data_IF_551960257708
#
_entry.id   IF_551960257708
#
_cell.length_a   1.000
_cell.length_b   1.000
_cell.length_c   1.000
_cell.angle_alpha   90.00
_cell.angle_beta   90.00
_cell.angle_gamma   90.00
#
_symmetry.space_group_name_H-M   'P 1'
#
loop_
_entity.id
_entity.type
_entity.pdbx_description
1 polymer ?
#
# COMPACT_ATOMS: atom_id res chain seq x y z
N UNK A 1 12.79 -5.12 -23.98
CA UNK A 1 12.46 -4.36 -22.67
C UNK A 1 11.70 -4.65 -21.66
N UNK A 2 11.79 -3.95 -20.86
CA UNK A 2 11.38 -4.47 -19.00
C UNK A 2 10.32 -3.73 -19.00
N UNK A 3 9.34 -4.66 -18.52
CA UNK A 3 8.10 -4.32 -18.10
C UNK A 3 7.76 -4.12 -16.40
N UNK A 4 7.61 -3.29 -15.89
CA UNK A 4 7.01 -3.75 -14.24
C UNK A 4 5.99 -3.20 -13.71
N UNK A 5 5.44 -4.07 -13.25
CA UNK A 5 4.31 -4.05 -12.77
C UNK A 5 3.82 -3.81 -11.11
N UNK A 6 3.64 -2.13 -10.46
CA UNK A 6 2.66 -2.07 -8.78
C UNK A 6 0.87 -2.49 -8.75
N UNK A 7 0.90 -3.38 -8.40
CA UNK A 7 -0.51 -3.87 -9.04
C UNK A 7 -1.70 -3.68 -7.05
N UNK A 8 -2.05 -2.99 -7.38
CA UNK A 8 -3.11 -2.85 -6.19
C UNK A 8 -4.51 -3.21 -6.81
N UNK A 9 -5.49 -3.48 -5.41
CA UNK A 9 -6.75 -4.42 -5.36
C UNK A 9 -7.69 -3.29 -6.60
N UNK A 10 -7.44 -1.97 -6.83
CA UNK A 10 -8.15 -1.21 -7.48
C UNK A 10 -7.75 -0.63 -8.96
N UNK A 11 -6.39 -0.78 -8.88
CA UNK A 11 -5.28 -0.36 -10.58
C UNK A 11 -4.27 -1.08 -10.41
N UNK A 12 -3.64 -1.20 -11.55
CA UNK A 12 -2.45 -1.56 -11.56
C UNK A 12 -1.67 -0.57 -12.56
N UNK A 13 -0.19 -0.22 -12.12
CA UNK A 13 0.52 0.87 -12.88
C UNK A 13 1.47 0.34 -13.74
N UNK A 14 1.99 -0.07 -14.88
CA UNK A 14 2.65 -0.30 -15.07
C UNK A 14 3.70 0.63 -15.89
N UNK A 15 4.88 0.12 -16.06
CA UNK A 15 6.32 0.91 -16.41
C UNK A 15 6.62 0.27 -17.41
N UNK A 16 6.77 0.88 -18.65
CA UNK A 16 7.71 -0.07 -19.93
C UNK A 16 9.52 0.71 -20.01
N UNK A 17 10.02 0.21 -19.73
CA UNK A 17 11.24 0.67 -19.91
C UNK A 17 12.21 0.68 -21.42
N UNK A 18 12.73 1.22 -21.75
CA UNK A 18 14.02 0.88 -22.59
C UNK A 18 15.19 1.04 -21.80
N UNK A 19 16.26 0.24 -21.88
CA UNK A 19 17.22 -0.20 -20.52
C UNK A 19 16.89 1.14 -19.37
N UNK A 20 17.46 2.39 -19.15
CA UNK A 20 17.07 3.11 -18.15
C UNK A 20 15.98 4.55 -17.91
N UNK A 21 15.71 4.51 -19.59
CA UNK A 21 14.39 4.88 -20.21
C UNK A 21 12.95 4.56 -19.95
N UNK A 22 12.13 5.45 -19.42
CA UNK A 22 10.88 5.51 -19.34
C UNK A 22 9.88 5.50 -20.51
N UNK A 23 9.83 4.37 -21.30
CA UNK A 23 9.05 4.97 -22.89
C UNK A 23 7.67 4.59 -22.56
N UNK A 24 6.80 4.13 -21.39
CA UNK A 24 5.63 4.60 -21.81
C UNK A 24 4.75 3.90 -20.15
N UNK A 25 4.06 4.43 -19.12
CA UNK A 25 3.10 4.35 -18.10
C UNK A 25 1.92 4.11 -18.61
N UNK A 26 1.37 2.90 -18.13
CA UNK A 26 -0.01 2.55 -18.46
C UNK A 26 -0.40 2.01 -17.30
N UNK A 27 -2.44 2.41 -17.12
CA UNK A 27 -3.05 2.21 -16.12
C UNK A 27 -3.96 1.31 -16.60
N UNK A 28 -3.88 0.04 -15.52
CA UNK A 28 -4.93 -1.11 -16.00
C UNK A 28 -6.09 -1.46 -14.82
N UNK A 29 -7.13 -1.84 -14.69
CA UNK A 29 -7.64 -2.29 -13.92
C UNK A 29 -7.12 -3.46 -12.61
N UNK A 30 -7.13 -3.09 -11.42
CA UNK A 30 -6.33 -4.15 -10.47
C UNK A 30 -6.90 -5.35 -10.31
N UNK A 31 -5.96 -6.03 -10.22
CA UNK A 31 -5.44 -7.54 -10.47
C UNK A 31 -5.53 -7.90 -8.98
N UNK A 32 -6.42 -8.99 -8.64
CA UNK A 32 -6.28 -9.69 -7.09
C UNK A 32 -6.24 -10.93 -7.42
N UNK A 33 -4.78 -11.44 -7.35
CA UNK A 33 -4.90 -12.79 -7.49
C UNK A 33 -5.07 -14.01 -6.36
N UNK A 34 -5.44 -13.13 -5.73
CA UNK A 34 -6.32 -14.23 -4.46
C UNK A 34 -7.72 -14.65 -4.70
N UNK A 35 -8.44 -13.26 -5.31
CA UNK A 35 -9.59 -13.26 -5.80
C UNK A 35 -10.10 -13.72 -7.24
N UNK A 36 -8.86 -13.75 -7.87
CA UNK A 36 -8.94 -13.94 -9.18
C UNK A 36 -8.51 -15.17 -10.00
N UNK A 37 -8.93 -16.01 -11.01
CA UNK A 37 -8.77 -16.85 -11.87
C UNK A 37 -7.62 -16.61 -12.46
N UNK A 38 -6.63 -17.06 -13.49
CA UNK A 38 -5.80 -17.09 -14.79
C UNK A 38 -6.44 -16.78 -15.54
N UNK A 39 -7.48 -17.46 -16.33
CA UNK A 39 -8.49 -16.70 -16.95
C UNK A 39 -8.56 -15.68 -17.05
N UNK A 40 -9.04 -15.25 -15.94
CA UNK A 40 -9.67 -13.85 -15.77
C UNK A 40 -8.83 -12.47 -15.77
N UNK A 41 -7.94 -13.00 -15.06
CA UNK A 41 -6.21 -12.55 -15.41
C UNK A 41 -5.60 -12.11 -16.13
N UNK A 42 -5.66 -13.18 -17.25
CA UNK A 42 -5.44 -13.44 -18.78
C UNK A 42 -6.09 -12.36 -19.32
N UNK A 43 -7.47 -12.15 -18.87
CA UNK A 43 -8.71 -11.71 -20.16
C UNK A 43 -8.00 -10.30 -19.89
N UNK A 44 -8.35 -9.42 -18.58
CA UNK A 44 -8.13 -8.50 -18.03
C UNK A 44 -6.78 -7.85 -18.76
N UNK A 45 -5.41 -9.01 -18.77
CA UNK A 45 -4.19 -8.28 -19.63
C UNK A 45 -4.32 -7.88 -21.09
N UNK A 46 -5.17 -9.16 -22.27
CA UNK A 46 -5.60 -8.89 -23.36
C UNK A 46 -6.24 -7.76 -23.35
N UNK A 47 -6.74 -7.38 -23.14
CA UNK A 47 -8.05 -6.36 -23.38
C UNK A 47 -7.46 -5.23 -22.84
N UNK A 48 -6.59 -5.12 -22.04
CA UNK A 48 -6.64 -3.47 -20.81
C UNK A 48 -4.99 -3.38 -21.31
N UNK A 49 -4.32 -4.38 -20.59
CA UNK A 49 -3.05 -4.22 -21.45
C UNK A 49 -2.35 -4.13 -22.64
N UNK A 50 -2.65 -5.44 -23.31
CA UNK A 50 -1.89 -5.36 -24.50
C UNK A 50 -2.38 -4.85 -25.85
N UNK A 51 -3.48 -3.82 -25.96
CA UNK A 51 -3.31 -2.49 -27.03
C UNK A 51 -2.42 -1.58 -26.73
N UNK A 52 -1.88 -1.08 -25.69
CA UNK A 52 -1.29 -0.26 -25.23
C UNK A 52 0.57 -0.69 -25.23
N UNK A 53 0.47 -1.78 -25.77
CA UNK A 53 1.76 -2.08 -26.08
C UNK A 53 2.47 -3.07 -27.14
N UNK A 54 1.55 -2.56 -27.89
CA UNK A 54 1.57 -2.53 -29.53
C UNK A 54 3.10 -2.37 -30.49
N UNK A 55 3.79 -2.80 -30.76
CA UNK A 55 4.78 -1.87 -31.15
C UNK A 55 5.99 -2.43 -30.49
N UNK A 56 6.11 -2.44 -29.00
CA UNK A 56 7.04 -3.03 -28.04
C UNK A 56 7.28 -3.91 -27.77
N UNK A 57 8.81 -4.82 -28.09
CA UNK A 57 9.20 -6.10 -27.51
C UNK A 57 9.12 -6.38 -25.85
N UNK A 58 8.33 -6.40 -25.35
CA UNK A 58 8.48 -7.17 -23.92
C UNK A 58 9.40 -8.00 -23.92
N UNK A 59 11.06 -8.24 -23.29
CA UNK A 59 11.54 -9.17 -22.92
C UNK A 59 11.72 -9.94 -21.43
N UNK A 60 11.44 -8.61 -20.16
CA UNK A 60 11.16 -9.14 -19.04
C UNK A 60 10.05 -8.28 -18.26
N UNK A 61 9.48 -9.11 -17.57
CA UNK A 61 8.46 -8.46 -16.66
C UNK A 61 8.83 -8.88 -15.00
N UNK A 62 8.83 -7.44 -14.57
CA UNK A 62 8.64 -7.35 -13.18
C UNK A 62 7.22 -6.99 -12.25
N UNK A 63 6.42 -8.46 -11.75
CA UNK A 63 5.34 -7.96 -11.71
C UNK A 63 5.13 -7.90 -10.00
N UNK A 64 4.42 -7.20 -9.38
CA UNK A 64 4.65 -6.80 -7.98
C UNK A 64 2.90 -6.87 -7.60
N UNK A 65 2.27 -7.30 -7.15
CA UNK A 65 1.35 -7.58 -6.41
C UNK A 65 0.32 -8.17 -4.64
N UNK A 66 -0.67 -7.08 -4.38
CA UNK A 66 -0.92 -7.71 -3.49
C UNK A 66 -1.42 -8.95 -3.03
N UNK A 67 -1.55 -9.66 -2.44
CA UNK A 67 -2.35 -11.38 -2.38
C UNK A 67 -1.13 -12.30 -2.73
N UNK A 68 -0.02 -12.21 -3.55
CA UNK A 68 1.08 -12.46 -3.95
C UNK A 68 1.37 -13.57 -2.46
N UNK A 69 0.79 -14.67 -2.03
CA UNK A 69 1.03 -15.24 -0.82
C UNK A 69 1.52 -16.45 -0.99
N UNK A 70 1.76 -17.06 -1.78
CA UNK A 70 1.94 -18.52 -2.25
C UNK A 70 2.84 -18.60 -3.96
N UNK A 71 3.95 -19.65 -3.77
CA UNK A 71 3.92 -19.86 -5.27
C UNK A 71 2.65 -20.23 -6.18
N UNK A 72 1.80 -21.09 -5.58
CA UNK A 72 0.78 -21.56 -6.70
C UNK A 72 0.13 -19.93 -7.23
N UNK A 73 0.06 -18.81 -6.34
CA UNK A 73 -0.51 -18.17 -6.86
C UNK A 73 0.52 -17.19 -7.74
N UNK A 74 1.81 -16.84 -7.62
CA UNK A 74 2.58 -16.68 -8.58
C UNK A 74 2.38 -17.28 -10.00
N UNK A 75 2.71 -18.79 -9.71
CA UNK A 75 2.51 -19.76 -10.74
C UNK A 75 1.13 -18.99 -11.96
N UNK A 76 -0.16 -18.80 -11.17
CA UNK A 76 -1.20 -18.47 -12.05
C UNK A 76 -0.92 -16.93 -12.56
N UNK A 77 -0.35 -16.17 -11.76
CA UNK A 77 -0.26 -14.48 -12.24
C UNK A 77 0.86 -14.94 -13.38
N UNK A 78 1.99 -16.02 -13.57
CA UNK A 78 2.92 -16.25 -14.37
C UNK A 78 2.75 -16.52 -15.73
N UNK A 79 1.53 -17.95 -15.39
CA UNK A 79 0.66 -17.90 -16.96
C UNK A 79 -0.15 -16.97 -17.38
N UNK A 80 -0.82 -16.44 -16.58
CA UNK A 80 -1.90 -15.33 -17.12
C UNK A 80 -1.09 -14.50 -18.43
N UNK A 81 0.33 -13.67 -17.73
CA UNK A 81 1.22 -13.09 -18.54
C UNK A 81 1.88 -14.27 -19.69
N UNK A 82 2.43 -15.13 -19.39
CA UNK A 82 2.76 -15.97 -20.61
C UNK A 82 1.40 -16.26 -21.69
N UNK A 83 0.45 -16.39 -21.64
CA UNK A 83 -0.57 -16.94 -22.06
C UNK A 83 -0.75 -15.54 -23.20
N UNK A 84 -0.43 -14.30 -22.92
CA UNK A 84 -0.52 -13.00 -23.49
C UNK A 84 0.74 -12.24 -24.22
N UNK A 85 1.88 -12.91 -23.57
CA UNK A 85 3.31 -12.42 -24.07
C UNK A 85 4.16 -13.85 -23.62
N UNK A 86 4.23 -14.59 -24.73
CA UNK A 86 5.04 -15.84 -25.20
C UNK A 86 6.25 -15.58 -25.41
N UNK A 87 6.91 -14.94 -25.78
CA UNK A 87 8.03 -14.35 -26.24
C UNK A 87 9.03 -13.78 -25.14
N UNK A 88 7.85 -13.41 -23.93
CA UNK A 88 8.93 -12.78 -22.55
C UNK A 88 10.17 -14.49 -22.13
N UNK A 89 11.04 -13.88 -21.96
CA UNK A 89 12.02 -14.72 -21.55
C UNK A 89 11.99 -14.59 -19.83
N UNK A 90 11.99 -13.31 -19.22
CA UNK A 90 11.99 -13.43 -17.79
C UNK A 90 10.88 -12.87 -17.38
N UNK A 91 10.30 -13.82 -16.51
CA UNK A 91 9.10 -13.31 -15.38
C UNK A 91 8.89 -13.53 -13.94
N UNK A 92 9.18 -12.45 -13.00
CA UNK A 92 9.28 -12.15 -12.02
C UNK A 92 7.99 -11.80 -11.03
N UNK A 93 7.03 -12.76 -10.30
CA UNK A 93 6.25 -11.89 -9.69
C UNK A 93 6.50 -11.89 -7.85
N UNK A 94 6.24 -11.12 -7.56
CA UNK A 94 6.21 -11.12 -6.05
C UNK A 94 5.43 -10.13 -4.92
N UNK A 95 5.55 -10.07 -4.12
CA UNK A 95 4.04 -9.49 -3.25
C UNK A 95 4.72 -7.83 -3.13
N UNK A 96 3.23 -6.66 -2.87
CA UNK A 96 3.62 -5.75 -2.84
C UNK A 96 4.90 -5.43 -1.69
N UNK A 97 4.61 -6.17 -1.05
CA UNK A 97 5.82 -5.47 0.02
C UNK A 97 7.09 -5.99 -0.54
N UNK A 98 7.10 -6.84 -1.15
CA UNK A 98 8.33 -6.67 -1.97
C UNK A 98 8.87 -5.70 -2.70
N UNK A 99 7.87 -5.27 -3.59
CA UNK A 99 7.95 -3.76 -4.21
C UNK A 99 8.63 -2.31 -3.20
N UNK A 100 7.55 -2.67 -2.06
CA UNK A 100 7.79 -1.41 -1.33
C UNK A 100 9.43 -1.20 -1.13
N UNK A 101 9.84 -2.76 -0.52
CA UNK A 101 11.31 -2.54 0.13
C UNK A 101 12.33 -2.55 -1.08
N UNK A 102 12.18 -3.06 -2.07
CA UNK A 102 12.63 -2.09 -3.32
C UNK A 102 12.86 -1.33 -4.01
N UNK A 103 11.80 -0.61 -3.58
CA UNK A 103 11.65 0.61 -3.98
C UNK A 103 11.99 2.04 -3.19
N UNK A 104 12.37 1.64 -1.80
CA UNK A 104 12.07 2.49 -0.55
C UNK A 104 13.89 2.18 -0.06
N UNK A 105 14.54 0.93 -0.11
CA UNK A 105 15.81 0.61 0.08
C UNK A 105 16.53 0.08 -0.74
N UNK A 106 16.05 0.27 -2.37
CA UNK A 106 17.10 -0.20 -2.95
C UNK A 106 17.50 -1.42 -2.75
N UNK A 107 19.38 -1.59 -2.45
CA UNK A 107 20.14 -3.05 -2.32
C UNK A 107 20.61 -2.97 -1.19
N UNK A 108 20.23 -1.75 -0.24
CA UNK A 108 20.04 -1.57 1.65
C UNK A 108 19.39 -2.28 2.31
N UNK A 109 20.27 -2.86 3.24
CA UNK A 109 19.17 -3.13 4.31
C UNK A 109 18.26 -2.31 5.09
N UNK A 110 17.26 -2.43 5.37
CA UNK A 110 16.01 -1.03 6.10
C UNK A 110 14.62 -1.90 6.74
N UNK A 111 14.29 -1.04 6.76
CA UNK A 111 12.42 -1.20 7.35
C UNK A 111 11.71 -0.76 6.24
N UNK A 112 10.81 -1.89 5.93
CA UNK A 112 10.05 -0.82 4.83
C UNK A 112 8.48 -1.19 4.80
N UNK A 113 7.81 -0.20 5.00
CA UNK A 113 6.33 -0.07 5.59
C UNK A 113 5.35 0.52 4.13
N UNK A 114 3.87 -0.58 4.38
CA UNK A 114 3.33 0.02 3.30
C UNK A 114 2.44 0.67 4.33
N UNK A 115 1.60 2.38 3.96
CA UNK A 115 0.81 2.71 5.36
C UNK A 115 -0.02 3.23 4.17
N UNK A 116 -1.41 2.77 3.54
CA UNK A 116 -2.43 3.27 2.77
C UNK A 116 -3.61 2.61 3.16
N UNK A 117 -4.07 2.09 2.23
CA UNK A 117 -5.71 2.06 2.88
C UNK A 117 -5.75 0.83 4.48
N UNK A 118 -4.97 -0.14 3.96
CA UNK A 118 -4.16 -1.21 5.18
C UNK A 118 -2.63 -0.61 5.20
N UNK A 119 -2.27 -1.38 6.43
CA UNK A 119 -0.50 -1.17 6.40
C UNK A 119 0.18 -2.77 6.33
N UNK A 120 1.11 -2.67 6.40
CA UNK A 120 2.33 -3.82 6.32
C UNK A 120 3.54 -3.01 6.25
N UNK A 121 4.44 -3.88 7.24
CA UNK A 121 5.65 -3.76 7.20
C UNK A 121 6.82 -4.90 7.04
N UNK A 122 8.38 -4.70 6.41
CA UNK A 122 8.73 -6.00 6.37
C UNK A 122 10.27 -5.46 6.89
N UNK A 123 11.52 -6.37 7.61
CA UNK A 123 12.04 -6.09 7.44
C UNK A 123 13.02 -6.95 6.54
N UNK A 124 13.60 -5.68 5.39
CA UNK A 124 14.35 -6.34 3.81
C UNK A 124 16.16 -6.26 4.32
N UNK A 125 17.22 -7.07 3.64
CA UNK A 125 18.25 -7.13 4.10
C UNK A 125 19.18 -6.36 2.63
N UNK A 126 18.29 -5.81 1.83
CA UNK A 126 18.92 -5.38 0.41
C UNK A 126 18.71 -6.53 -0.74
N UNK A 127 18.52 -7.67 -0.42
CA UNK A 127 18.06 -8.18 -1.83
C UNK A 127 16.44 -9.12 -1.37
N UNK A 128 16.47 -9.42 -0.13
CA UNK A 128 14.59 -10.23 0.17
C UNK A 128 14.21 -9.94 1.18
N UNK A 129 13.06 -9.77 1.21
CA UNK A 129 12.13 -9.77 3.21
C UNK A 129 12.83 -10.78 3.57
N UNK A 130 13.19 -10.64 4.59
CA UNK A 130 13.11 -11.25 5.98
C UNK A 130 12.71 -11.80 6.70
N UNK A 131 12.01 -10.69 7.52
CA UNK A 131 10.83 -11.17 8.65
C UNK A 131 9.56 -9.91 8.13
N UNK A 132 8.63 -10.61 8.27
CA UNK A 132 7.40 -9.61 7.99
C UNK A 132 6.19 -9.80 9.37
N UNK A 133 6.11 -9.07 10.09
CA UNK A 133 4.74 -9.04 10.89
C UNK A 133 3.64 -8.51 10.29
N UNK A 134 2.97 -10.34 10.26
CA UNK A 134 1.33 -10.01 10.12
C UNK A 134 1.03 -9.26 9.91
N UNK A 135 0.03 -8.39 9.03
CA UNK A 135 -0.95 -7.45 9.07
C UNK A 135 -2.31 -7.02 9.47
N UNK A 136 -2.94 -8.60 9.60
CA UNK A 136 -3.86 -9.21 10.07
C UNK A 136 -5.05 -8.12 9.81
N UNK A 137 -5.13 -7.17 8.50
CA UNK A 137 -6.75 -5.81 8.22
C UNK A 137 -6.86 -5.74 9.25
N UNK A 138 -7.33 -4.40 8.43
CA UNK A 138 -8.26 -3.53 9.36
C UNK A 138 -9.08 -3.81 10.89
N UNK A 139 -9.28 -5.44 11.12
CA UNK A 139 -10.21 -5.24 12.27
C UNK A 139 -9.32 -5.60 13.30
N UNK A 140 -7.96 -6.62 13.36
CA UNK A 140 -7.12 -6.88 14.40
C UNK A 140 -6.03 -6.69 14.08
N UNK A 141 -5.71 -6.07 13.29
CA UNK A 141 -4.23 -5.10 13.12
C UNK A 141 -4.42 -4.07 11.71
N UNK A 142 -3.44 -3.74 11.02
CA UNK A 142 -3.82 -2.53 10.36
C UNK A 142 -3.30 -1.41 11.18
N UNK A 143 -2.53 -1.17 11.79
CA UNK A 143 -2.04 -0.21 12.60
C UNK A 143 -2.01 1.09 11.83
N UNK A 144 -2.28 2.31 12.14
CA UNK A 144 -1.36 3.38 11.42
C UNK A 144 -2.24 3.58 9.93
N UNK A 145 -2.86 2.28 9.48
CA UNK A 145 -3.60 2.70 8.04
C UNK A 145 -4.87 3.64 7.77
N UNK A 146 -5.17 3.78 6.75
CA UNK A 146 -5.99 5.23 6.74
C UNK A 146 -7.68 4.37 6.78
N UNK A 147 -7.87 2.28 6.77
CA UNK A 147 -8.79 1.94 7.47
C UNK A 147 -9.12 1.98 9.13
N UNK A 148 -7.96 1.81 9.59
CA UNK A 148 -7.63 2.12 11.10
C UNK A 148 -8.29 3.12 11.73
N UNK A 149 -7.57 4.26 10.92
CA UNK A 149 -7.52 6.11 11.24
C UNK A 149 -9.21 5.95 11.29
N UNK A 150 -9.74 6.28 9.99
CA UNK A 150 -11.16 6.14 9.62
C UNK A 150 -12.02 5.28 10.77
N UNK A 151 -11.77 3.73 11.40
CA UNK A 151 -12.68 3.49 12.17
C UNK A 151 -12.47 4.21 13.45
N UNK A 152 -11.00 4.52 14.13
CA UNK A 152 -11.06 5.20 15.41
C UNK A 152 -11.68 6.66 14.63
N UNK A 153 -11.98 7.33 14.01
CA UNK A 153 -12.57 8.49 13.80
C UNK A 153 -13.98 8.62 13.91
N UNK A 154 -14.59 7.28 13.25
CA UNK A 154 -15.70 7.14 13.28
C UNK A 154 -15.91 6.75 14.38
N UNK A 155 -15.53 6.08 15.23
CA UNK A 155 -16.27 5.27 16.66
C UNK A 155 -16.46 6.64 17.35
N UNK A 156 -14.75 7.81 17.17
CA UNK A 156 -14.77 8.58 18.50
C UNK A 156 -16.33 9.46 18.04
N UNK A 157 -16.31 10.12 16.90
CA UNK A 157 -17.49 11.11 16.31
C UNK A 157 -19.00 10.20 16.42
N UNK A 158 -19.37 9.05 16.54
CA UNK A 158 -20.57 8.51 16.87
C UNK A 158 -20.64 8.08 18.38
N UNK A 159 -19.64 8.48 19.24
CA UNK A 159 -19.45 8.33 20.50
C UNK A 159 -19.28 9.54 21.13
N UNK A 160 -19.34 10.80 20.46
CA UNK A 160 -19.86 12.22 20.83
C UNK A 160 -18.19 12.31 21.72
N UNK A 161 -17.12 11.69 21.51
CA UNK A 161 -15.92 11.82 21.91
C UNK A 161 -14.86 13.08 21.70
N UNK A 162 -15.08 13.59 20.81
CA UNK A 162 -14.37 14.59 20.04
C UNK A 162 -15.41 15.86 20.13
N UNK A 163 -14.38 17.18 19.74
CA UNK A 163 -15.40 18.11 20.28
C UNK A 163 -16.64 18.25 19.08
N UNK A 164 -17.64 18.79 19.56
CA UNK A 164 -19.14 18.92 18.77
C UNK A 164 -19.02 19.31 17.66
N UNK A 165 -18.55 20.21 17.44
CA UNK A 165 -18.43 20.88 16.24
C UNK A 165 -17.60 19.94 15.27
N UNK A 166 -16.82 19.07 15.67
CA UNK A 166 -16.05 18.22 14.58
C UNK A 166 -16.53 17.17 14.14
N UNK A 167 -17.77 16.70 15.48
CA UNK A 167 -18.57 16.09 15.16
C UNK A 167 -19.33 16.20 13.78
N UNK A 168 -20.18 17.61 14.09
CA UNK A 168 -21.20 17.83 12.71
C UNK A 168 -20.62 17.77 11.82
N UNK A 169 -19.46 18.68 11.99
CA UNK A 169 -18.77 18.91 10.67
C UNK A 169 -18.13 17.81 10.13
N UNK A 170 -17.93 16.60 10.43
CA UNK A 170 -17.66 15.37 9.71
C UNK A 170 -18.59 14.69 9.21
N UNK A 171 -20.04 14.52 9.71
CA UNK A 171 -21.05 13.86 9.47
C UNK A 171 -21.90 14.95 8.11
N UNK A 172 -21.80 16.25 8.16
CA UNK A 172 -22.15 17.45 7.09
C UNK A 172 -21.48 16.59 6.17
N UNK A 173 -20.13 16.87 6.42
CA UNK A 173 -19.13 17.08 4.88
C UNK A 173 -19.40 15.83 3.99
N UNK A 174 -19.23 14.67 4.95
CA UNK A 174 -19.84 13.40 3.96
C UNK A 174 -20.99 13.08 3.88
N UNK A 175 -21.93 13.60 4.29
CA UNK A 175 -23.41 13.61 4.34
C UNK A 175 -23.76 12.53 4.87
N UNK A 176 -23.19 12.17 6.51
CA UNK A 176 -23.54 10.79 6.71
C UNK A 176 -24.40 10.65 8.39
N UNK A 177 -24.84 9.88 8.66
CA UNK A 177 -25.53 9.53 9.29
C UNK A 177 -24.84 8.25 10.10
N UNK A 178 -25.56 7.79 11.74
CA UNK A 178 -25.44 6.35 12.25
C UNK A 178 -25.74 5.50 11.19
N UNK A 179 -26.92 5.11 11.03
CA UNK A 179 -27.56 4.36 10.42
C UNK A 179 -26.59 3.94 9.15
N UNK A 180 -26.41 4.71 8.51
CA UNK A 180 -25.91 4.69 7.17
C UNK A 180 -24.57 4.58 7.16
N UNK A 181 -23.68 4.76 8.10
CA UNK A 181 -22.38 4.43 8.46
C UNK A 181 -22.26 2.64 9.32
N UNK A 182 -23.15 2.19 9.90
CA UNK A 182 -23.44 1.48 10.37
C UNK A 182 -23.64 0.04 8.97
N UNK A 183 -24.08 0.41 8.32
CA UNK A 183 -25.10 -0.42 7.14
C UNK A 183 -23.55 -0.32 6.15
N UNK A 184 -22.70 1.05 5.94
CA UNK A 184 -21.31 0.62 4.83
C UNK A 184 -20.40 -0.49 5.60
N UNK A 185 -20.31 -0.10 6.96
CA UNK A 185 -19.12 -0.96 8.18
C UNK A 185 -19.76 -2.42 8.25
N UNK A 186 -20.98 -2.71 8.40
CA UNK A 186 -20.95 -4.02 8.79
C UNK A 186 -21.93 -4.85 7.81
N UNK A 187 -22.69 -3.91 6.68
CA UNK A 187 -23.46 -4.91 5.80
C UNK A 187 -23.28 -5.04 4.41
N UNK A 188 -21.81 -3.77 4.06
CA UNK A 188 -21.92 -3.51 2.62
C UNK A 188 -20.40 -4.12 2.07
N UNK A 189 -20.09 -4.46 1.15
CA UNK A 189 -18.53 -5.13 1.00
C UNK A 189 -17.53 -3.83 1.06
N UNK A 190 -16.01 -3.76 0.80
CA UNK A 190 -14.99 -3.18 0.99
C UNK A 190 -15.13 -1.91 1.98
N UNK A 191 -15.66 -2.42 3.31
CA UNK A 191 -15.67 -1.52 4.54
C UNK A 191 -14.48 -0.65 4.95
N UNK A 192 -13.32 -1.47 4.44
CA UNK A 192 -11.84 -0.56 5.04
C UNK A 192 -11.76 -0.03 4.26
N UNK A 193 -12.07 0.11 2.63
CA UNK A 193 -12.01 1.69 1.67
C UNK A 193 -13.23 2.40 2.65
N UNK A 194 -13.92 2.24 2.52
CA UNK A 194 -15.28 2.95 3.18
C UNK A 194 -14.43 3.61 4.33
N UNK A 195 -13.62 3.46 4.89
CA UNK A 195 -13.35 3.75 6.48
C UNK A 195 -12.13 4.68 5.95
N UNK A 196 -11.40 4.59 5.29
CA UNK A 196 -10.07 4.85 4.79
C UNK A 196 -10.33 6.06 4.18
N UNK A 197 -11.43 6.37 3.14
CA UNK A 197 -11.62 7.90 2.68
C UNK A 197 -11.88 8.89 3.21
N UNK A 198 -12.11 8.40 4.95
CA UNK A 198 -11.64 9.73 5.75
C UNK A 198 -10.88 10.60 6.36
N UNK A 199 -9.47 9.73 5.79
CA UNK A 199 -8.05 10.13 6.08
C UNK A 199 -8.12 11.67 5.86
N UNK A 200 -8.26 12.30 4.22
CA UNK A 200 -8.41 13.65 4.07
C UNK A 200 -9.11 14.65 5.16
N UNK A 201 -10.04 14.36 6.28
CA UNK A 201 -10.72 14.85 6.95
C UNK A 201 -9.49 14.97 7.68
N UNK A 202 -9.30 13.81 8.87
CA UNK A 202 -7.75 13.88 9.82
C UNK A 202 -6.93 14.87 9.30
N UNK A 203 -6.44 14.94 7.94
CA UNK A 203 -5.67 15.89 7.62
C UNK A 203 -5.88 17.31 7.75
N UNK A 204 -7.00 17.63 7.12
CA UNK A 204 -7.70 18.75 7.25
C UNK A 204 -7.68 19.68 8.61
N UNK A 205 -7.84 18.85 9.69
CA UNK A 205 -8.09 18.63 10.91
C UNK A 205 -7.15 18.71 12.18
N UNK A 206 -5.61 18.37 11.30
CA UNK A 206 -4.67 17.96 12.07
C UNK A 206 -4.35 18.89 13.04
N UNK A 207 -4.72 19.99 13.32
CA UNK A 207 -4.39 20.83 14.13
C UNK A 207 -5.33 20.86 15.66
N UNK A 208 -6.29 20.40 15.54
CA UNK A 208 -7.32 19.89 16.84
C UNK A 208 -6.50 19.38 17.52
N UNK A 209 -6.30 19.43 18.53
CA UNK A 209 -5.30 18.41 19.80
C UNK A 209 -6.55 17.13 19.47
N UNK A 210 -7.56 16.77 19.91
CA UNK A 210 -7.96 15.71 19.68
C UNK A 210 -7.59 14.53 18.38
N UNK A 211 -7.76 15.34 17.50
CA UNK A 211 -7.50 14.55 16.01
C UNK A 211 -5.96 14.08 16.11
N UNK A 212 -4.97 14.90 16.39
CA UNK A 212 -4.00 14.84 16.45
C UNK A 212 -3.74 13.57 17.35
N UNK A 213 -4.08 13.81 18.35
CA UNK A 213 -3.75 12.53 19.50
C UNK A 213 -4.37 11.13 19.18
N UNK A 214 -5.54 10.78 18.35
CA UNK A 214 -5.74 9.87 17.45
C UNK A 214 -5.13 9.54 16.81
N UNK A 215 -4.38 10.41 15.62
CA UNK A 215 -3.36 10.04 14.90
C UNK A 215 -2.03 9.70 15.28
N UNK A 216 -1.39 10.04 16.26
CA UNK A 216 -0.37 10.03 17.09
C UNK A 216 -0.29 8.55 17.51
N UNK A 217 -1.64 8.24 18.16
CA UNK A 217 -1.59 7.14 19.11
C UNK A 217 -1.61 6.39 18.07
N UNK A 218 -2.50 6.04 17.23
CA UNK A 218 -2.40 5.19 16.10
C UNK A 218 -0.95 5.12 15.37
N UNK A 219 -0.11 5.64 14.46
CA UNK A 219 0.84 5.42 14.64
C UNK A 219 2.04 4.78 15.47
N UNK A 220 1.98 5.52 16.96
CA UNK A 220 2.92 4.79 17.97
C UNK A 220 2.63 3.20 18.05
N UNK A 221 1.37 2.61 18.00
CA UNK A 221 0.39 1.67 17.85
C UNK A 221 1.14 0.55 17.07
N UNK A 222 1.25 1.46 15.86
CA UNK A 222 2.31 0.69 14.33
C UNK A 222 3.83 0.74 14.87
N UNK A 223 4.00 1.51 15.04
CA UNK A 223 5.81 1.43 15.54
C UNK A 223 5.61 0.02 16.82
N UNK A 224 5.79 0.13 18.10
CA UNK A 224 5.17 -0.56 18.94
C UNK A 224 4.81 -2.22 18.07
N UNK A 225 3.68 -2.24 17.69
CA UNK A 225 3.37 -3.65 17.53
C UNK A 225 4.00 -4.37 16.21
N UNK A 226 4.64 -3.61 15.34
CA UNK A 226 5.48 -3.95 14.08
C UNK A 226 6.99 -3.92 13.82
N UNK A 227 7.05 -2.75 14.01
CA UNK A 227 8.45 -1.91 13.60
C UNK A 227 9.29 -2.43 14.92
N UNK A 228 9.32 -2.13 15.80
CA UNK A 228 9.42 -2.75 17.08
C UNK A 228 10.00 -4.06 16.75
N UNK A 229 9.34 -5.01 16.38
CA UNK A 229 9.75 -6.25 16.33
C UNK A 229 10.43 -7.09 15.68
N UNK A 230 11.24 -5.62 14.63
CA UNK A 230 12.32 -6.43 13.69
C UNK A 230 13.97 -6.27 14.47
N UNK A 231 14.86 -6.87 14.31
CA UNK A 231 16.11 -6.73 14.65
C UNK A 231 16.54 -5.54 14.45
N UNK A 232 17.43 -4.99 15.17
CA UNK A 232 18.46 -3.86 14.82
C UNK A 232 17.23 -2.34 14.60
N UNK A 233 16.18 -2.19 15.05
CA UNK A 233 14.89 -1.57 14.21
C UNK A 233 15.45 0.31 14.95
N UNK A 234 15.94 -0.18 15.52
CA UNK A 234 16.85 1.77 16.19
C UNK A 234 17.86 1.95 15.49
N UNK A 235 18.78 1.11 14.86
CA UNK A 235 19.74 1.31 13.79
C UNK A 235 19.57 1.50 12.82
N UNK A 236 18.30 0.75 12.18
CA UNK A 236 18.02 0.63 10.54
C UNK A 236 16.84 1.95 10.38
N UNK A 237 17.08 2.56 8.91
CA UNK A 237 15.92 3.38 8.72
C UNK A 237 14.82 2.45 8.70
N UNK A 238 14.05 3.78 8.70
CA UNK A 238 12.52 3.01 8.78
C UNK A 238 11.66 3.91 7.55
N UNK A 239 11.41 3.13 6.29
CA UNK A 239 11.03 4.00 5.12
C UNK A 239 9.74 3.64 5.19
N UNK A 240 8.69 4.31 4.13
CA UNK A 240 7.42 4.55 3.98
C UNK A 240 6.68 4.54 2.79
N UNK A 241 5.99 3.45 2.42
CA UNK A 241 5.71 4.15 0.86
C UNK A 241 4.08 4.19 1.06
N UNK A 242 3.08 4.68 0.66
CA UNK A 242 1.71 5.07 0.58
C UNK A 242 1.67 6.74 1.32
N UNK A 243 -0.15 7.07 0.42
CA UNK A 243 -0.72 8.15 0.73
C UNK A 243 -0.54 8.54 2.51
N UNK A 244 -1.21 7.77 3.06
CA UNK A 244 -1.33 7.98 4.26
C UNK A 244 0.04 8.60 5.35
N UNK A 245 1.49 7.79 4.81
CA UNK A 245 2.52 7.81 5.76
C UNK A 245 2.51 9.37 5.16
N UNK A 246 2.69 9.77 3.50
CA UNK A 246 2.95 10.91 3.10
C UNK A 246 2.11 12.07 3.64
N UNK A 247 0.88 12.03 3.74
CA UNK A 247 -0.28 13.10 4.47
C UNK A 247 -0.03 13.62 5.74
N UNK A 248 0.19 12.56 6.56
CA UNK A 248 0.51 12.86 8.02
C UNK A 248 2.30 12.68 8.45
N UNK A 249 2.72 12.72 7.47
CA UNK A 249 4.32 13.10 8.02
C UNK A 249 5.16 13.23 8.76
N UNK A 250 4.12 14.20 9.47
CA UNK A 250 4.76 14.76 10.39
C UNK A 250 4.56 14.01 11.89
N UNK A 251 3.44 13.81 11.86
CA UNK A 251 2.74 13.26 12.74
C UNK A 251 3.21 12.10 13.06
N UNK A 252 3.89 11.54 11.69
CA UNK A 252 4.61 9.87 11.43
C UNK A 252 6.05 10.07 12.16
N UNK A 253 6.49 11.09 11.81
CA UNK A 253 7.98 11.05 12.31
C UNK A 253 7.84 11.61 13.97
N UNK A 254 6.72 12.24 14.31
CA UNK A 254 7.00 12.49 15.69
C UNK A 254 6.82 11.35 16.26
N UNK A 255 6.06 10.37 16.04
CA UNK A 255 5.59 9.00 16.72
C UNK A 255 7.34 8.29 16.97
N UNK A 256 7.66 8.40 15.69
CA UNK A 256 8.80 7.56 15.46
C UNK A 256 10.12 8.51 16.42
N UNK A 257 9.92 8.97 16.33
CA UNK A 257 11.22 10.03 17.27
C UNK A 257 10.45 9.69 18.72
N UNK A 258 9.58 9.69 19.44
CA UNK A 258 9.13 9.09 20.31
C UNK A 258 9.72 7.96 20.89
N UNK A 259 9.81 6.99 20.04
CA UNK A 259 9.94 5.46 19.68
C UNK A 259 11.85 5.24 19.78
N UNK A 260 12.67 6.67 19.44
CA UNK A 260 13.83 5.81 18.69
C UNK A 260 13.85 5.79 18.01
N UNK A 261 13.10 6.14 16.50
CA UNK A 261 13.30 5.38 15.65
C UNK A 261 13.46 6.29 14.72
N UNK A 262 14.37 6.01 13.34
CA UNK A 262 14.64 6.95 12.30
C UNK A 262 14.29 7.08 11.10
N UNK A 263 12.92 7.47 10.61
CA UNK A 263 12.48 7.82 9.47
C UNK A 263 13.04 7.98 8.39
N UNK A 264 13.48 6.79 7.26
CA UNK A 264 14.21 7.06 6.39
C UNK A 264 13.15 7.90 5.36
N UNK A 265 13.34 7.24 3.69
CA UNK A 265 12.25 7.64 2.56
C UNK A 265 10.90 7.94 3.29
N UNK A 266 10.22 8.44 2.54
CA UNK A 266 8.57 8.64 2.41
C UNK A 266 8.11 8.97 0.89
N UNK A 267 7.61 7.70 0.74
CA UNK A 267 7.01 8.16 -1.34
C UNK A 267 5.56 7.92 -1.39
N UNK A 268 5.28 8.51 -1.68
CA UNK A 268 2.97 8.37 -2.24
C UNK A 268 3.46 6.58 -2.99
N UNK A 269 3.99 6.22 -4.03
CA UNK A 269 3.74 4.95 -4.55
C UNK A 269 5.41 4.64 -5.31
N UNK A 270 5.48 3.35 -5.34
CA UNK A 270 6.84 2.54 -5.48
C UNK A 270 7.21 2.56 -6.66
N UNK A 271 6.34 3.30 -7.84
CA UNK A 271 7.18 3.01 -9.05
C UNK A 271 8.53 3.40 -9.57
N UNK A 272 8.66 4.90 -9.32
CA UNK A 272 9.57 5.28 -9.25
C UNK A 272 11.09 4.55 -8.68
N UNK A 273 10.75 4.41 -7.48
CA UNK A 273 11.84 3.74 -7.12
C UNK A 273 11.97 2.20 -7.65
N UNK A 274 10.92 1.72 -8.03
CA UNK A 274 10.95 0.21 -8.63
C UNK A 274 12.35 0.12 -10.29
N UNK A 275 11.33 1.39 -10.71
CA UNK A 275 11.94 1.82 -12.12
C UNK A 275 14.16 2.37 -12.07
N UNK A 276 13.76 3.10 -10.67
CA UNK A 276 15.50 2.98 -10.11
C UNK A 276 15.58 1.57 -9.92
N UNK A 277 15.34 0.95 -8.87
CA UNK A 277 16.05 -0.98 -9.30
C UNK A 277 16.37 -1.51 -9.84
N UNK A 278 15.38 -1.61 -10.68
CA UNK A 278 15.58 -2.91 -11.94
C UNK A 278 16.30 -2.08 -13.59
N UNK A 279 16.80 -0.70 -13.27
CA UNK A 279 17.60 0.09 -14.18
C UNK A 279 18.92 -0.17 -13.91
N UNK A 280 19.37 -0.55 -12.59
CA UNK A 280 21.12 -0.76 -12.04
C UNK A 280 21.65 -1.53 -12.58
#
# INVERSE_FOLDING_TARGET
>A
MILIADCGSTKIDWCLLDGKKKVAQIFTTGMNALLMTEEEMAECIMTELMPSLRGYEVTEIFYYGAGIISDEIKNQVINALKRNMPQVTKIEVDSDLLAAARALCQHEPGIACIMGTGSNSCYYDGEKVVANVSPLGYILGDEGSGAVLGKLLVGDVLKKQLPEHLCEKFLKEYNLDRNTIIDRVYRKPAANRFLAQFAPFLEHNINEPSIRALVLRSFTDFFVRNVASYPNYKELPCNFVGSIALLQKDVLTEAASKLGITIGTIIQAPMEGLIKYHSN
#
